data_IF_238030555518
#
_entry.id   IF_238030555518
#
_cell.length_a   1.000
_cell.length_b   1.000
_cell.length_c   1.000
_cell.angle_alpha   90.00
_cell.angle_beta   90.00
_cell.angle_gamma   90.00
#
_symmetry.space_group_name_H-M   'P 1'
#
loop_
_entity.id
_entity.type
_entity.pdbx_description
1 polymer ?
#
# COMPACT_ATOMS: atom_id res chain seq x y z
N UNK A 1 -41.95 25.03 6.81
CA UNK A 1 -40.77 24.47 7.38
C UNK A 1 -41.09 23.16 8.74
N UNK A 2 -39.97 22.42 8.70
CA UNK A 2 -40.35 21.58 9.69
C UNK A 2 -39.05 22.27 10.59
N UNK A 3 -39.13 23.21 11.54
CA UNK A 3 -38.40 23.54 12.72
C UNK A 3 -37.51 22.41 13.86
N UNK A 4 -36.17 22.74 14.09
CA UNK A 4 -36.30 21.38 15.12
C UNK A 4 -35.67 22.22 16.45
N UNK A 5 -36.39 22.22 17.25
CA UNK A 5 -36.18 22.64 18.60
C UNK A 5 -35.04 21.90 19.42
N UNK A 6 -33.76 22.12 20.00
CA UNK A 6 -32.77 22.00 20.71
C UNK A 6 -32.58 22.55 21.53
N UNK A 7 -32.44 21.84 22.84
CA UNK A 7 -31.81 22.31 24.38
C UNK A 7 -30.69 22.63 24.08
N UNK A 8 -29.82 23.48 24.95
CA UNK A 8 -28.47 23.59 24.74
C UNK A 8 -27.35 22.83 25.30
N UNK A 9 -27.84 21.68 26.28
CA UNK A 9 -27.34 20.67 26.25
C UNK A 9 -27.16 19.63 25.16
N UNK A 10 -28.39 19.35 24.44
CA UNK A 10 -28.63 18.38 23.29
C UNK A 10 -27.65 19.09 22.40
N UNK A 11 -27.82 19.96 21.77
CA UNK A 11 -26.22 20.95 21.01
C UNK A 11 -25.34 20.60 21.54
N UNK A 12 -24.77 20.81 22.59
CA UNK A 12 -23.58 20.58 23.14
C UNK A 12 -23.19 19.56 22.69
N UNK A 13 -23.58 18.55 22.88
CA UNK A 13 -23.71 16.95 22.79
C UNK A 13 -23.79 16.49 21.41
N UNK A 14 -24.29 17.17 20.54
CA UNK A 14 -24.31 17.03 19.11
C UNK A 14 -23.00 16.85 18.55
N UNK A 15 -22.38 18.30 19.19
CA UNK A 15 -21.26 19.08 18.69
C UNK A 15 -20.19 18.38 19.16
N UNK A 16 -20.18 18.01 20.14
CA UNK A 16 -19.26 16.58 21.10
C UNK A 16 -19.00 15.44 20.11
N UNK A 17 -20.18 15.12 19.63
CA UNK A 17 -20.19 13.62 18.93
C UNK A 17 -19.62 14.05 17.40
N UNK A 18 -20.30 14.96 16.62
CA UNK A 18 -20.07 15.58 15.59
C UNK A 18 -17.97 15.59 15.57
N UNK A 19 -17.13 16.59 16.73
CA UNK A 19 -16.23 16.64 16.72
C UNK A 19 -15.11 15.35 17.04
N UNK A 20 -15.66 14.80 17.95
CA UNK A 20 -15.28 13.07 18.24
C UNK A 20 -15.43 12.57 16.78
N UNK A 21 -16.15 12.20 16.25
CA UNK A 21 -16.27 11.28 14.92
C UNK A 21 -15.39 11.81 13.89
N UNK A 22 -15.02 13.26 13.74
CA UNK A 22 -13.99 14.01 12.96
C UNK A 22 -12.91 13.67 13.09
N UNK A 23 -12.82 13.44 14.71
CA UNK A 23 -10.95 12.99 15.06
C UNK A 23 -10.94 11.69 14.20
N UNK A 24 -11.83 11.04 14.65
CA UNK A 24 -11.92 9.76 14.27
C UNK A 24 -11.12 9.19 12.80
N UNK A 25 -12.16 10.02 11.75
CA UNK A 25 -12.20 9.95 10.48
C UNK A 25 -10.74 10.92 10.31
N UNK A 26 -10.22 11.57 10.71
CA UNK A 26 -8.86 12.22 10.47
C UNK A 26 -7.85 10.84 10.69
N UNK A 27 -8.09 10.86 11.97
CA UNK A 27 -7.10 9.36 12.18
C UNK A 27 -7.29 8.24 11.56
N UNK A 28 -8.35 7.80 10.83
CA UNK A 28 -8.31 6.92 9.78
C UNK A 28 -7.86 6.92 8.28
N UNK A 29 -8.15 8.79 8.18
CA UNK A 29 -7.31 8.80 6.61
C UNK A 29 -6.24 8.69 6.91
N UNK A 30 -5.44 9.25 8.00
CA UNK A 30 -4.13 9.12 8.03
C UNK A 30 -3.31 8.06 7.90
N UNK A 31 -4.16 7.03 8.77
CA UNK A 31 -3.95 5.13 8.96
C UNK A 31 -4.12 4.65 7.69
N UNK A 32 -5.26 5.24 6.75
CA UNK A 32 -5.13 4.74 4.70
C UNK A 32 -3.86 5.17 4.45
N UNK A 33 -3.56 6.49 4.58
CA UNK A 33 -2.28 7.00 3.90
C UNK A 33 -0.81 6.39 4.14
N UNK A 34 -0.82 5.99 5.49
CA UNK A 34 0.54 5.81 5.64
C UNK A 34 0.43 4.14 5.25
N UNK A 35 -0.60 3.43 5.06
CA UNK A 35 -0.94 1.96 5.13
C UNK A 35 -0.39 1.70 3.20
N UNK A 36 -1.11 3.04 2.69
CA UNK A 36 -0.96 3.09 0.94
C UNK A 36 0.65 3.11 0.87
N UNK A 37 1.63 4.07 1.71
CA UNK A 37 2.96 4.31 1.55
C UNK A 37 3.59 3.08 1.40
N UNK A 38 2.54 2.01 2.93
CA UNK A 38 4.09 1.29 3.14
C UNK A 38 3.34 -0.24 2.13
N UNK A 39 2.71 -0.11 1.50
CA UNK A 39 2.02 -1.33 0.34
C UNK A 39 2.95 -0.92 -1.02
N UNK A 40 3.10 0.41 -1.30
CA UNK A 40 3.36 0.46 -3.07
C UNK A 40 5.37 0.73 -2.05
N UNK A 41 5.73 1.15 -1.01
CA UNK A 41 6.78 0.06 -0.44
C UNK A 41 7.32 -0.98 -0.72
N UNK A 42 6.65 -2.01 -0.72
CA UNK A 42 6.33 -3.06 -0.47
C UNK A 42 6.47 -3.78 -1.50
N UNK A 43 5.50 -3.21 -2.83
CA UNK A 43 5.51 -3.70 -4.15
C UNK A 43 6.34 -3.55 -4.74
N UNK A 44 7.27 -2.14 -4.36
CA UNK A 44 8.62 -1.95 -4.92
C UNK A 44 9.72 -2.69 -4.59
N UNK A 45 9.54 -2.80 -3.56
CA UNK A 45 10.31 -3.83 -2.95
C UNK A 45 10.29 -5.86 -3.61
N UNK A 46 9.21 -6.06 -3.80
CA UNK A 46 8.90 -7.26 -4.41
C UNK A 46 9.30 -7.34 -5.50
N UNK A 47 8.92 -6.39 -6.18
CA UNK A 47 9.39 -6.29 -8.18
C UNK A 47 10.30 -6.10 -7.72
N UNK A 48 11.62 -5.17 -6.99
CA UNK A 48 13.29 -5.58 -7.36
C UNK A 48 13.59 -6.68 -7.04
N UNK A 49 13.22 -7.28 -5.92
CA UNK A 49 13.29 -9.01 -5.83
C UNK A 49 13.36 -9.80 -7.00
N UNK A 50 12.05 -9.54 -7.63
CA UNK A 50 11.50 -10.98 -8.86
C UNK A 50 12.65 -10.11 -10.00
N UNK A 51 12.95 -8.82 -10.03
CA UNK A 51 13.71 -8.49 -11.30
C UNK A 51 15.15 -9.86 -10.48
N UNK A 52 15.83 -9.57 -9.74
CA UNK A 52 17.27 -9.80 -9.51
C UNK A 52 17.34 -11.31 -9.55
N UNK A 53 15.73 -12.19 -8.94
CA UNK A 53 15.78 -13.52 -9.28
C UNK A 53 15.47 -13.94 -10.84
N UNK A 54 14.83 -13.13 -11.61
CA UNK A 54 14.98 -13.14 -12.77
C UNK A 54 16.31 -12.97 -13.80
N UNK A 55 16.64 -11.62 -13.54
CA UNK A 55 18.00 -12.21 -13.79
C UNK A 55 19.01 -12.94 -13.36
N UNK A 56 19.02 -13.33 -12.74
CA UNK A 56 20.03 -14.61 -11.82
C UNK A 56 19.77 -15.26 -12.81
N UNK A 57 18.29 -16.24 -12.99
CA UNK A 57 17.75 -17.62 -13.46
C UNK A 57 18.41 -16.82 -15.64
N UNK A 58 17.90 -15.85 -15.49
CA UNK A 58 18.64 -15.26 -17.04
C UNK A 58 19.82 -15.90 -17.42
N UNK A 59 20.65 -14.82 -16.87
CA UNK A 59 22.31 -15.34 -16.58
C UNK A 59 22.78 -16.87 -16.57
N UNK A 60 22.15 -17.32 -15.40
CA UNK A 60 21.93 -18.88 -15.54
C UNK A 60 22.27 -19.86 -16.56
N UNK A 61 20.70 -19.60 -16.82
CA UNK A 61 20.23 -20.13 -18.33
C UNK A 61 20.87 -19.93 -19.64
N UNK A 62 21.64 -18.69 -19.56
CA UNK A 62 22.62 -18.20 -21.10
C UNK A 62 23.74 -18.74 -20.73
N UNK A 63 24.16 -19.28 -19.63
CA UNK A 63 25.59 -19.90 -19.42
C UNK A 63 25.48 -20.88 -20.19
N UNK A 64 24.16 -21.99 -19.20
CA UNK A 64 24.17 -23.18 -19.67
C UNK A 64 23.86 -23.12 -21.15
N UNK A 65 23.17 -22.62 -21.72
CA UNK A 65 22.78 -22.35 -23.32
C UNK A 65 24.53 -22.22 -23.79
N UNK A 66 25.62 -21.36 -23.47
CA UNK A 66 26.18 -20.96 -23.96
C UNK A 66 27.26 -22.90 -23.75
N UNK A 67 27.38 -23.53 -23.08
CA UNK A 67 28.35 -24.53 -22.39
C UNK A 67 27.61 -25.46 -23.48
N UNK A 68 26.54 -25.38 -23.71
CA UNK A 68 25.98 -26.76 -24.53
C UNK A 68 26.55 -26.82 -25.68
N UNK A 69 26.20 -24.99 -26.22
CA UNK A 69 26.85 -24.47 -27.83
C UNK A 69 27.99 -25.14 -28.39
N UNK A 70 29.03 -24.64 -26.74
CA UNK A 70 30.94 -24.93 -27.31
C UNK A 70 31.02 -26.35 -27.32
N UNK A 71 30.45 -26.66 -26.45
CA UNK A 71 30.11 -28.30 -26.42
C UNK A 71 29.77 -29.28 -27.76
N UNK A 72 28.37 -28.26 -28.40
CA UNK A 72 28.75 -29.01 -29.51
C UNK A 72 29.32 -28.91 -30.82
N UNK A 73 30.02 -27.30 -30.91
CA UNK A 73 31.08 -27.11 -31.63
C UNK A 73 32.25 -27.66 -31.70
N UNK A 74 33.02 -28.01 -30.63
CA UNK A 74 34.07 -29.06 -30.45
C UNK A 74 33.53 -30.39 -31.06
#
# INVERSE_FOLDING_TARGET
MATITLTSEEYAALVADRDALRGECDGLHGEVRTLKVEVSLLEERLKAHLRKLFDAKSEARGSEQQDMFFNEVE
#
